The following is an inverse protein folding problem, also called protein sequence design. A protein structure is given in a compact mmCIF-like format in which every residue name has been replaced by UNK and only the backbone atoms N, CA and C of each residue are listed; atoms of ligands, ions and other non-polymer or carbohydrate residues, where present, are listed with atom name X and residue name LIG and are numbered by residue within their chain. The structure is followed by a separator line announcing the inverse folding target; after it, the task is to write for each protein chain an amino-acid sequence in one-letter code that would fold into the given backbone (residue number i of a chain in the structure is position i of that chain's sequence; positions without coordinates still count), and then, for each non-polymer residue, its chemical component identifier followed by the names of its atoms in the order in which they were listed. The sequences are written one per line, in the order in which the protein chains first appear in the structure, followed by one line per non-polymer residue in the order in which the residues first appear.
data_IF_607584335417
#
_entry.id   IF_607584335417
#
_cell.length_a   1.000
_cell.length_b   1.000
_cell.length_c   1.000
_cell.angle_alpha   90.00
_cell.angle_beta   90.00
_cell.angle_gamma   90.00
#
_symmetry.space_group_name_H-M   'P 1'
#
loop_
_entity.id
_entity.type
_entity.pdbx_description
1 polymer ?
#
# COMPACT_ATOMS: atom_id res chain seq x y z
N UNK A 1 26.50 -6.64 -30.29
CA UNK A 1 25.89 -7.18 -29.41
C UNK A 1 24.81 -6.11 -28.97
N UNK A 2 23.81 -6.67 -29.32
CA UNK A 2 22.57 -5.62 -28.90
C UNK A 2 21.98 -5.34 -27.55
N UNK A 3 22.46 -4.50 -27.20
CA UNK A 3 21.92 -4.40 -25.88
C UNK A 3 20.34 -4.19 -25.32
N UNK A 4 19.59 -5.16 -25.65
CA UNK A 4 18.05 -4.88 -25.49
C UNK A 4 17.77 -3.99 -24.30
N UNK A 5 17.45 -2.55 -24.19
CA UNK A 5 17.19 -2.17 -23.23
C UNK A 5 15.21 -2.69 -23.56
N UNK A 6 14.96 -3.46 -22.93
CA UNK A 6 13.29 -3.37 -22.80
C UNK A 6 13.39 -2.16 -21.32
N UNK A 7 12.26 -1.03 -22.00
CA UNK A 7 12.33 -0.09 -20.97
C UNK A 7 11.89 -0.53 -19.40
N UNK A 8 12.13 -0.07 -18.52
CA UNK A 8 11.75 -1.05 -17.22
C UNK A 8 10.41 -0.05 -17.35
N UNK A 9 9.41 -0.80 -17.30
CA UNK A 9 8.09 -0.57 -16.58
C UNK A 9 7.47 -0.99 -15.29
N UNK A 10 6.96 0.32 -14.30
CA UNK A 10 6.27 -0.25 -13.14
C UNK A 10 5.21 -1.31 -13.10
N UNK A 11 4.95 -2.22 -13.03
CA UNK A 11 4.15 -3.34 -12.83
C UNK A 11 2.90 -2.63 -12.55
N UNK A 12 1.39 -2.60 -12.96
CA UNK A 12 0.40 -2.18 -12.38
C UNK A 12 -0.82 -3.21 -11.99
N UNK A 13 -1.45 -2.74 -10.83
CA UNK A 13 -2.72 -3.02 -10.65
C UNK A 13 -3.96 -3.91 -10.43
N UNK A 14 -4.39 -2.74 -11.62
CA UNK A 14 -5.68 -2.52 -11.59
C UNK A 14 -6.47 -3.73 -11.72
N UNK A 15 -7.53 -4.00 -10.76
CA UNK A 15 -8.72 -4.83 -11.57
C UNK A 15 -7.84 -6.44 -11.07
N UNK A 16 -6.95 -6.28 -10.21
CA UNK A 16 -6.25 -7.98 -10.50
C UNK A 16 -7.04 -8.94 -9.31
N UNK A 17 -7.83 -7.98 -7.82
CA UNK A 17 -8.86 -8.78 -7.08
C UNK A 17 -10.62 -8.17 -7.68
N UNK A 18 -10.64 -8.08 -8.80
CA UNK A 18 -11.61 -7.96 -8.93
C UNK A 18 -13.30 -9.08 -8.23
N UNK A 19 -12.49 -10.30 -8.97
CA UNK A 19 -13.56 -11.47 -8.26
C UNK A 19 -13.07 -11.76 -7.00
N UNK A 20 -12.34 -10.66 -6.16
CA UNK A 20 -11.96 -10.77 -4.39
C UNK A 20 -10.59 -11.76 -4.24
N UNK A 21 -9.88 -11.59 -3.15
CA UNK A 21 -8.86 -12.52 -2.78
C UNK A 21 -9.42 -13.35 -1.74
N UNK A 22 -8.91 -14.73 -2.24
CA UNK A 22 -9.32 -15.91 -1.26
C UNK A 22 -8.96 -15.65 0.43
N UNK A 23 -9.78 -15.83 1.09
CA UNK A 23 -9.91 -15.12 2.47
C UNK A 23 -8.76 -15.99 3.68
N UNK A 24 -8.24 -17.55 3.02
CA UNK A 24 -6.74 -18.26 3.77
C UNK A 24 -5.95 -16.75 3.46
N UNK A 25 -6.16 -17.07 2.12
CA UNK A 25 -4.55 -16.12 1.87
C UNK A 25 -4.47 -14.60 2.42
N UNK A 26 -5.75 -14.21 2.72
CA UNK A 26 -5.73 -12.70 3.81
C UNK A 26 -5.43 -13.04 4.88
N UNK A 27 -5.46 -14.12 5.48
CA UNK A 27 -5.43 -14.19 6.68
C UNK A 27 -4.18 -14.56 7.21
N UNK A 28 -3.08 -15.65 5.79
CA UNK A 28 -2.07 -16.27 6.00
C UNK A 28 -1.62 -14.24 6.09
N UNK A 29 -1.27 -13.49 5.30
CA UNK A 29 -0.74 -12.61 4.91
C UNK A 29 -1.21 -11.51 6.47
N UNK A 30 -2.15 -11.24 6.84
CA UNK A 30 -2.26 -10.70 7.88
C UNK A 30 -1.44 -11.49 9.34
N UNK A 31 -1.79 -12.50 9.52
CA UNK A 31 -0.62 -13.18 10.55
C UNK A 31 0.60 -12.83 10.55
N UNK A 32 1.88 -13.05 9.14
CA UNK A 32 2.94 -12.97 8.63
C UNK A 32 3.34 -11.03 8.86
N UNK A 33 2.44 -10.27 8.71
CA UNK A 33 2.76 -9.01 9.26
C UNK A 33 2.52 -8.65 10.35
N UNK A 34 1.24 -9.59 11.18
CA UNK A 34 1.50 -9.07 12.59
C UNK A 34 2.31 -9.28 13.50
N UNK A 35 3.20 -10.25 12.62
CA UNK A 35 4.57 -10.73 13.85
C UNK A 35 5.68 -9.68 13.98
N UNK A 36 5.42 -8.97 12.83
CA UNK A 36 6.70 -7.96 12.72
C UNK A 36 6.11 -6.31 13.50
N UNK A 37 7.49 -5.81 13.71
CA UNK A 37 6.61 -4.50 14.33
C UNK A 37 6.14 -3.43 13.62
N UNK A 38 5.65 -2.61 13.86
CA UNK A 38 4.98 -1.39 13.60
C UNK A 38 5.67 -0.16 14.00
N UNK A 39 5.58 1.08 13.38
CA UNK A 39 6.02 2.47 13.57
C UNK A 39 4.93 2.68 15.16
N UNK A 40 5.57 2.88 16.43
CA UNK A 40 4.61 3.20 17.33
C UNK A 40 4.07 4.72 16.49
N UNK A 41 4.34 5.03 16.37
CA UNK A 41 3.63 6.83 15.48
C UNK A 41 3.19 6.72 14.48
N UNK A 42 2.82 5.45 13.77
CA UNK A 42 1.90 5.40 13.05
C UNK A 42 0.36 4.17 13.20
N UNK A 43 0.55 3.91 14.98
CA UNK A 43 -0.42 2.74 15.46
C UNK A 43 -1.86 3.23 15.20
N UNK A 44 -1.67 5.05 15.92
CA UNK A 44 -3.19 5.00 16.30
C UNK A 44 -3.10 5.98 14.74
N UNK A 45 -2.93 5.99 13.79
CA UNK A 45 -3.19 7.21 12.87
C UNK A 45 -3.83 5.97 11.46
N UNK A 46 -2.90 5.02 11.90
CA UNK A 46 -3.47 3.47 10.85
C UNK A 46 -5.22 2.85 11.45
N UNK A 47 -4.97 3.03 12.56
CA UNK A 47 -6.49 2.36 13.42
C UNK A 47 -7.56 3.47 13.11
N UNK A 48 -7.41 4.47 13.06
CA UNK A 48 -8.21 5.73 12.57
C UNK A 48 -8.68 5.69 10.90
N UNK A 49 -7.28 5.41 10.22
CA UNK A 49 -7.44 5.16 8.78
C UNK A 49 -8.59 3.89 8.45
N UNK A 50 -8.14 2.48 9.23
CA UNK A 50 -8.98 1.30 8.87
C UNK A 50 -10.22 1.72 9.34
N UNK A 51 -10.52 2.60 10.32
CA UNK A 51 -12.14 2.84 10.32
C UNK A 51 -12.83 3.77 9.57
N UNK A 52 -12.12 4.77 9.11
CA UNK A 52 -12.45 5.88 7.50
C UNK A 52 -12.66 4.75 6.56
N UNK A 53 -12.24 4.07 6.65
CA UNK A 53 -12.20 2.98 4.82
C UNK A 53 -13.34 2.48 5.42
N UNK A 54 -13.89 1.33 6.81
CA UNK A 54 -14.74 0.64 6.91
C UNK A 54 -15.97 1.75 6.82
N UNK A 55 -15.96 2.79 7.21
CA UNK A 55 -17.02 3.90 7.33
C UNK A 55 -17.11 3.94 5.77
N UNK A 56 -16.64 4.26 4.77
CA UNK A 56 -16.25 4.74 3.73
C UNK A 56 -16.76 6.32 3.46
N UNK A 57 -15.77 6.69 4.71
CA UNK A 57 -15.83 8.53 4.95
C UNK A 57 -14.40 8.75 4.51
N UNK A 58 -14.50 9.16 3.24
CA UNK A 58 -13.39 9.90 2.26
C UNK A 58 -12.70 11.04 2.90
N UNK A 59 -13.54 11.79 3.67
CA UNK A 59 -12.60 12.81 4.62
C UNK A 59 -12.09 12.55 5.52
N UNK A 60 -12.73 11.90 6.76
CA UNK A 60 -11.99 10.94 7.50
C UNK A 60 -10.83 10.11 6.71
N UNK A 61 -10.80 9.65 5.98
CA UNK A 61 -9.69 8.77 5.13
C UNK A 61 -8.70 9.79 4.85
N UNK A 62 -9.00 11.26 4.19
CA UNK A 62 -8.20 12.75 3.79
C UNK A 62 -7.36 12.71 5.03
N UNK A 63 -8.34 13.21 6.32
CA UNK A 63 -7.31 13.57 7.85
C UNK A 63 -6.46 12.20 8.44
N UNK A 64 -6.67 11.33 8.13
CA UNK A 64 -5.72 9.91 8.37
C UNK A 64 -4.07 9.91 7.56
N UNK A 65 -4.65 9.68 6.57
CA UNK A 65 -3.82 10.08 5.31
C UNK A 65 -2.96 11.34 5.36
N UNK A 66 -3.46 12.40 5.70
CA UNK A 66 -2.38 13.71 6.25
C UNK A 66 -1.62 13.53 7.66
N UNK A 67 -2.37 12.76 8.09
CA UNK A 67 -1.60 12.61 9.49
C UNK A 67 -0.66 10.91 9.62
N UNK A 68 -0.58 10.37 8.76
CA UNK A 68 0.46 9.87 8.01
C UNK A 68 1.43 9.86 7.04
N UNK A 69 1.04 10.87 5.98
CA UNK A 69 2.36 11.47 5.78
C UNK A 69 3.22 11.52 5.62
N UNK A 70 4.59 11.15 5.83
CA UNK A 70 6.14 11.23 6.22
C UNK A 70 6.11 10.96 7.70
N UNK A 71 5.34 10.36 7.70
CA UNK A 71 5.50 9.84 9.81
C UNK A 71 5.86 8.33 9.72
N UNK A 72 6.98 8.67 10.61
CA UNK A 72 8.36 7.45 10.03
C UNK A 72 9.54 7.86 10.53
N UNK A 73 10.91 7.09 10.62
CA UNK A 73 12.35 7.56 10.21
C UNK A 73 12.28 6.90 8.80
N UNK A 74 13.48 7.85 7.96
CA UNK A 74 13.85 6.89 7.03
C UNK A 74 13.39 7.85 5.51
N UNK A 75 13.94 7.27 4.36
CA UNK A 75 13.88 7.74 2.69
C UNK A 75 12.10 7.65 2.92
N UNK A 76 11.80 6.31 2.62
CA UNK A 76 10.50 5.42 2.84
C UNK A 76 10.06 5.45 4.63
N UNK A 77 9.37 6.62 5.13
CA UNK A 77 8.11 6.55 6.44
C UNK A 77 7.78 5.43 6.30
N UNK A 78 7.22 4.70 7.55
CA UNK A 78 6.17 3.76 7.44
C UNK A 78 4.64 4.27 7.45
N UNK A 79 4.50 5.09 7.50
CA UNK A 79 3.27 6.23 7.26
C UNK A 79 3.30 6.24 5.62
N UNK A 80 4.14 6.55 5.00
CA UNK A 80 4.19 6.49 3.32
C UNK A 80 3.71 5.00 2.81
N UNK A 81 4.61 4.31 3.18
CA UNK A 81 4.46 2.72 2.71
C UNK A 81 2.88 2.56 2.84
N UNK A 82 2.59 2.34 4.20
CA UNK A 82 0.69 2.37 4.68
C UNK A 82 -0.01 3.02 3.71
N UNK A 83 0.20 4.08 2.89
CA UNK A 83 -0.87 4.82 2.18
C UNK A 83 -0.91 4.37 0.41
N UNK A 84 0.83 3.92 0.08
CA UNK A 84 1.11 3.22 -0.88
C UNK A 84 0.11 1.77 -1.06
N UNK A 85 0.26 1.05 0.20
CA UNK A 85 -0.81 -0.20 -0.05
C UNK A 85 -1.57 -0.18 0.16
N UNK A 86 -2.61 1.01 0.75
CA UNK A 86 -4.20 1.27 0.78
C UNK A 86 -4.10 1.39 -0.62
N UNK A 87 -3.38 2.91 -1.63
CA UNK A 87 -3.89 3.07 -2.77
C UNK A 87 -3.52 1.87 -3.63
N UNK A 88 -2.83 1.09 -3.49
CA UNK A 88 -2.67 -0.14 -4.20
C UNK A 88 -3.82 -1.36 -4.33
N UNK A 89 -4.20 -1.45 -3.09
CA UNK A 89 -5.48 -2.57 -2.55
C UNK A 89 -7.14 -1.55 -3.51
N UNK A 90 -6.83 -0.20 -3.33
CA UNK A 90 -7.90 0.28 -4.00
C UNK A 90 -8.02 0.01 -5.54
N UNK A 91 -6.75 -0.11 -6.12
CA UNK A 91 -6.38 0.04 -7.07
C UNK A 91 -6.73 -1.00 -7.65
N UNK A 92 -6.08 -2.41 -6.91
CA UNK A 92 -6.42 -3.79 -6.98
C UNK A 92 -7.97 -4.44 -7.11
N UNK A 93 -8.74 -3.43 -6.44
CA UNK A 93 -10.40 -3.61 -6.11
C UNK A 93 -10.83 -3.08 -7.00
N UNK A 94 -10.27 -1.99 -7.99
CA UNK A 94 -11.44 -1.48 -8.90
C UNK A 94 -12.30 -0.01 -8.23
N UNK A 95 -11.31 0.11 -6.66
CA UNK A 95 -12.02 1.23 -6.08
C UNK A 95 -11.20 2.32 -5.77
N UNK A 96 -11.66 3.84 -6.28
CA UNK A 96 -10.75 4.72 -5.92
C UNK A 96 -10.86 5.06 -4.47
N UNK A 97 -9.53 6.15 -3.47
CA UNK A 97 -9.24 6.56 -2.79
C UNK A 97 -8.85 8.04 -2.96
N UNK A 98 -9.94 8.60 -3.28
CA UNK A 98 -9.27 9.84 -3.67
C UNK A 98 -8.82 10.78 -2.46
N UNK A 99 -9.49 10.63 -1.31
CA UNK A 99 -8.85 11.67 0.02
C UNK A 99 -7.27 11.26 -0.29
N UNK A 100 -7.21 10.04 -0.03
CA UNK A 100 -5.57 9.68 0.08
C UNK A 100 -4.65 10.45 -1.37
N UNK A 101 -5.34 10.09 -2.43
CA UNK A 101 -4.73 10.27 -3.70
C UNK A 101 -4.92 12.54 -3.59
N UNK A 102 -5.46 12.92 -3.22
CA UNK A 102 -5.19 14.18 -2.98
C UNK A 102 -4.34 14.60 -2.03
N UNK A 103 -3.91 13.84 -0.46
CA UNK A 103 -2.87 14.69 0.04
C UNK A 103 -1.38 14.15 -0.58
N UNK A 104 -1.08 13.43 -1.45
CA UNK A 104 -0.12 12.83 -2.05
C UNK A 104 0.30 14.04 -3.16
N UNK A 105 -0.94 14.04 -4.08
CA UNK A 105 -1.24 15.43 -5.45
C UNK A 105 -1.04 16.63 -4.64
N UNK A 106 -0.80 17.29 -3.47
CA UNK A 106 -1.16 18.53 -3.02
C UNK A 106 0.53 19.20 -3.34
N UNK A 107 0.66 20.17 -3.68
CA UNK A 107 1.75 21.28 -3.75
C UNK A 107 2.12 21.37 -2.39
N UNK A 108 1.73 21.03 -1.41
CA UNK A 108 2.71 20.63 -0.05
C UNK A 108 3.40 19.35 0.19
N UNK A 109 2.90 18.43 -0.35
CA UNK A 109 3.53 16.82 -0.13
C UNK A 109 4.97 16.59 -0.24
N UNK A 110 5.51 17.67 -1.09
CA UNK A 110 7.14 17.88 -1.13
C UNK A 110 7.72 18.32 0.42
N UNK A 111 6.95 18.78 1.13
CA UNK A 111 7.50 19.22 2.18
C UNK A 111 7.27 18.43 3.71
N UNK A 112 5.90 17.39 3.90
CA UNK A 112 6.08 16.27 3.99
C UNK A 112 6.52 15.27 4.22
N UNK A 113 7.31 14.56 3.05
CA UNK A 113 7.63 13.09 3.25
C UNK A 113 8.91 13.44 2.45
N UNK A 114 9.78 12.70 1.95
CA UNK A 114 11.36 12.58 1.67
C UNK A 114 10.54 12.32 0.05
N UNK A 115 11.63 12.90 -0.87
CA UNK A 115 11.47 13.11 -2.25
C UNK A 115 11.32 11.54 -3.01
N UNK A 116 12.01 10.49 -2.39
CA UNK A 116 11.77 9.58 -2.93
C UNK A 116 10.72 8.76 -2.58
N UNK A 117 10.31 8.76 -1.34
CA UNK A 117 8.83 8.35 -0.79
C UNK A 117 7.94 8.65 -1.67
N UNK A 118 7.80 10.05 -1.61
CA UNK A 118 7.02 10.37 -2.34
C UNK A 118 6.46 10.24 -3.94
N UNK A 119 7.49 10.12 -4.87
CA UNK A 119 7.67 9.55 -5.61
C UNK A 119 6.93 8.18 -5.78
N UNK A 120 7.34 6.66 -5.01
CA UNK A 120 6.47 6.11 -5.15
C UNK A 120 4.66 5.93 -4.53
N UNK A 121 4.45 7.17 -3.82
CA UNK A 121 3.11 7.58 -3.47
C UNK A 121 2.56 7.97 -4.96
N UNK A 122 3.46 8.58 -5.71
CA UNK A 122 2.85 9.38 -7.20
C UNK A 122 2.82 8.06 -7.75
N UNK A 123 3.59 7.04 -7.56
CA UNK A 123 3.36 5.83 -8.41
C UNK A 123 2.29 4.93 -7.99
N UNK A 124 2.06 4.67 -6.63
CA UNK A 124 0.90 4.25 -6.27
C UNK A 124 -0.75 4.76 -6.68
N UNK A 125 -0.37 6.23 -7.12
CA UNK A 125 -1.99 6.76 -7.45
C UNK A 125 -2.09 6.34 -8.84
N UNK A 126 -1.18 5.86 -9.42
CA UNK A 126 -1.27 5.65 -10.64
C UNK A 126 -1.49 4.28 -10.73
N UNK A 127 -1.28 3.34 -9.78
CA UNK A 127 -1.97 1.73 -9.50
C UNK A 127 -0.25 1.06 -9.61
N UNK A 128 0.93 1.79 -9.87
CA UNK A 128 2.21 1.29 -10.17
C UNK A 128 3.19 1.03 -9.23
N UNK A 129 3.47 0.07 -8.84
CA UNK A 129 4.13 -0.79 -7.64
C UNK A 129 5.46 -1.29 -8.19
N UNK A 130 6.69 -1.37 -6.80
CA UNK A 130 7.49 -3.10 -7.10
C UNK A 130 6.80 -4.04 -7.46
N UNK A 131 7.77 -4.69 -8.09
CA UNK A 131 7.21 -6.20 -8.56
C UNK A 131 6.67 -7.22 -7.76
N UNK A 132 7.37 -7.05 -6.26
CA UNK A 132 6.73 -7.92 -5.28
C UNK A 132 5.39 -7.14 -4.70
N UNK A 133 4.83 -5.80 -4.66
CA UNK A 133 3.59 -6.17 -3.96
C UNK A 133 2.64 -6.58 -5.38
N UNK A 134 3.01 -6.50 -6.69
CA UNK A 134 1.94 -6.93 -7.96
C UNK A 134 2.05 -8.45 -7.79
N UNK A 135 3.15 -9.01 -7.80
CA UNK A 135 3.45 -10.12 -7.46
C UNK A 135 2.33 -10.70 -6.05
N UNK A 136 2.31 -10.42 -4.96
CA UNK A 136 1.71 -10.71 -3.89
C UNK A 136 0.06 -10.48 -4.15
N UNK A 137 -0.51 -9.19 -4.52
CA UNK A 137 -1.37 -9.10 -5.08
C UNK A 137 -2.31 -10.05 -6.02
N UNK A 138 -1.65 -10.78 -6.85
CA UNK A 138 -2.31 -11.79 -8.02
C UNK A 138 -2.16 -13.01 -6.84
N UNK A 139 -0.83 -13.49 -6.10
CA UNK A 139 -1.26 -14.04 -5.26
C UNK A 139 -2.62 -14.35 -4.51
N UNK A 140 -2.67 -13.39 -4.03
CA UNK A 140 -4.32 -12.97 -3.02
C UNK A 140 -5.09 -13.84 -3.36
N UNK A 141 -5.28 -13.68 -5.04
CA UNK A 141 -6.41 -14.35 -5.86
C UNK A 141 -6.16 -15.93 -6.66
N UNK A 142 -4.77 -16.45 -6.60
CA UNK A 142 -4.28 -17.60 -6.83
C UNK A 142 -4.60 -18.69 -6.32
N UNK A 143 -5.17 -19.58 -7.52
CA UNK A 143 -5.18 -21.33 -6.61
C UNK A 143 -4.12 -21.90 -5.88
N UNK A 144 -3.39 -21.42 -5.97
CA UNK A 144 -1.85 -21.57 -5.48
C UNK A 144 -1.32 -21.06 -4.10
N UNK A 145 0.12 -21.45 -3.41
CA UNK A 145 0.10 -20.83 -1.86
C UNK A 145 1.04 -19.24 -2.18
N UNK A 146 0.27 -18.53 -0.96
CA UNK A 146 0.87 -17.55 -1.25
C UNK A 146 2.08 -17.27 -0.68
N UNK A 147 3.43 -16.59 -1.23
CA UNK A 147 4.44 -16.41 -0.62
C UNK A 147 4.66 -14.57 -0.17
N UNK A 148 4.61 -14.25 0.68
CA UNK A 148 4.72 -13.23 0.81
C UNK A 148 6.18 -12.86 1.07
N UNK A 149 7.09 -13.26 1.40
CA UNK A 149 8.44 -13.06 1.79
C UNK A 149 8.85 -12.43 1.23
N UNK A 150 8.64 -12.23 -0.55
CA UNK A 150 9.54 -11.39 -1.08
C UNK A 150 8.99 -9.73 -1.30
N UNK A 151 7.94 -9.79 -0.41
CA UNK A 151 7.58 -8.49 -0.13
C UNK A 151 8.20 -8.08 1.18
N UNK A 152 7.50 -8.80 2.16
CA UNK A 152 8.53 -8.50 3.25
C UNK A 152 9.73 -8.43 3.55
N UNK A 153 10.41 -9.05 2.55
CA UNK A 153 12.10 -8.14 2.73
C UNK A 153 12.69 -7.22 2.05
N UNK A 154 11.49 -6.53 1.69
CA UNK A 154 11.86 -5.12 0.89
C UNK A 154 12.27 -3.85 1.97
N UNK A 155 13.24 -3.53 2.26
CA UNK A 155 14.08 -2.63 3.00
C UNK A 155 13.66 -3.55 4.58
N UNK A 156 13.77 -2.85 5.66
CA UNK A 156 13.90 -2.85 6.93
C UNK A 156 12.39 -2.79 7.63
N UNK A 157 11.47 -2.17 7.14
CA UNK A 157 10.41 -2.38 7.73
C UNK A 157 9.31 -1.92 6.26
N UNK A 158 9.47 -1.23 5.05
CA UNK A 158 8.79 -0.64 4.27
C UNK A 158 8.03 -1.67 3.32
N UNK A 159 8.84 -2.96 3.13
CA UNK A 159 7.17 -3.86 2.59
C UNK A 159 6.43 -4.97 3.79
N UNK A 160 6.82 -4.56 4.82
CA UNK A 160 5.92 -4.95 5.98
C UNK A 160 4.77 -3.51 6.47
N UNK A 161 5.28 -2.49 5.99
CA UNK A 161 4.25 -1.52 6.16
C UNK A 161 3.44 -1.18 4.94
N UNK A 162 3.96 -1.36 3.62
CA UNK A 162 3.20 -1.42 2.33
C UNK A 162 1.95 -2.43 2.15
N UNK A 163 2.43 -4.33 3.17
CA UNK A 163 1.41 -5.11 3.19
C UNK A 163 0.41 -4.77 4.33
N UNK A 164 0.77 -3.60 5.33
CA UNK A 164 -0.04 -3.34 6.33
C UNK A 164 -1.44 -2.50 5.32
N UNK A 165 -0.87 -1.48 4.70
CA UNK A 165 -1.64 -0.70 3.86
C UNK A 165 -2.50 -1.30 2.75
N UNK A 166 -2.27 -2.48 2.30
CA UNK A 166 -2.90 -3.17 1.83
C UNK A 166 -3.86 -4.34 2.63
N UNK A 167 -3.21 -4.58 3.34
CA UNK A 167 -4.38 -5.60 4.41
C UNK A 167 -5.47 -4.45 4.78
N UNK A 168 -5.12 -3.27 4.98
CA UNK A 168 -5.96 -2.18 5.13
C UNK A 168 -6.92 -1.92 4.56
N UNK A 169 -7.24 -1.87 3.39
CA UNK A 169 -7.56 -1.27 1.71
C UNK A 169 -8.36 -2.80 1.63
N UNK A 170 -8.14 -3.96 1.57
CA UNK A 170 -8.55 -4.70 1.15
C UNK A 170 -9.76 -5.43 2.35
N UNK A 171 -9.53 -5.38 3.40
CA UNK A 171 -10.20 -5.30 4.61
C UNK A 171 -11.43 -4.60 4.57
N UNK A 172 -11.34 -3.12 4.19
CA UNK A 172 -12.54 -2.48 4.38
C UNK A 172 -13.65 -2.63 3.55
N UNK A 173 -13.35 -3.41 2.47
CA UNK A 173 -14.50 -3.54 1.56
C UNK A 173 -15.04 -5.40 1.01
N UNK A 174 -14.66 -6.06 2.45
CA UNK A 174 -15.98 -7.06 2.56
C UNK A 174 -17.26 -7.16 2.80
#
# INVERSE_FOLDING_TARGET
MRVGTTPWSAPRVHGLLAAGARADRLAELARAVRARPLDPACATPLRVLRRALRENDDEAVRRAARTLLGRGPGLTPSGDDILCGVLLAAHALGTPAPGIAAEVTAPDAVARTPLVSLALLRHAVRGECVPQAASLLRGLAAPYPLDPDPLLAVGHHSGTDLARGLLAGLAARR
#
